data_IF_764447515142
#
_entry.id   IF_764447515142
#
_cell.length_a   1.000
_cell.length_b   1.000
_cell.length_c   1.000
_cell.angle_alpha   90.00
_cell.angle_beta   90.00
_cell.angle_gamma   90.00
#
_symmetry.space_group_name_H-M   'P 1'
#
loop_
_entity.id
_entity.type
_entity.pdbx_description
1 polymer ?
#
# COMPACT_ATOMS: atom_id res chain seq x y z
N UNK A 1 -0.06 2.22 -15.46
CA UNK A 1 -0.15 2.61 -14.13
C UNK A 1 0.61 3.61 -13.37
N UNK A 2 -0.01 4.03 -12.59
CA UNK A 2 0.42 5.61 -11.74
C UNK A 2 1.22 5.26 -10.76
N UNK A 3 2.10 6.13 -10.52
CA UNK A 3 3.22 5.57 -9.10
C UNK A 3 2.83 7.45 -8.45
N UNK A 4 3.46 7.00 -7.05
CA UNK A 4 2.79 8.25 -5.92
C UNK A 4 3.60 8.11 -4.61
N UNK A 5 3.32 9.14 -3.90
CA UNK A 5 4.14 9.30 -2.05
C UNK A 5 2.97 9.50 -1.20
N UNK A 6 3.47 8.97 -0.30
CA UNK A 6 2.72 9.36 0.45
C UNK A 6 3.24 10.91 0.92
N UNK A 7 2.35 12.14 1.51
CA UNK A 7 2.59 12.74 2.09
C UNK A 7 2.36 13.06 3.46
N UNK A 8 1.36 12.77 3.95
CA UNK A 8 0.61 12.53 5.42
C UNK A 8 -0.15 11.24 5.58
N UNK A 9 0.01 10.49 6.66
CA UNK A 9 -0.63 9.47 7.70
C UNK A 9 -1.41 10.65 8.56
N UNK A 10 -3.19 10.36 8.47
CA UNK A 10 -3.72 11.21 9.46
C UNK A 10 -3.46 10.34 10.82
N UNK A 11 -3.01 11.02 12.17
CA UNK A 11 -2.80 10.89 13.45
C UNK A 11 -3.98 10.04 14.34
N UNK A 12 -4.98 10.33 13.93
CA UNK A 12 -6.59 9.93 14.41
C UNK A 12 -7.04 8.51 13.41
N UNK A 13 -7.91 7.79 14.06
CA UNK A 13 -8.75 6.98 13.12
C UNK A 13 -9.97 7.48 12.70
N UNK A 14 -10.68 7.34 12.10
CA UNK A 14 -12.08 7.61 11.28
C UNK A 14 -12.81 6.23 11.17
N UNK A 15 -13.85 6.31 11.64
CA UNK A 15 -15.05 5.27 11.25
C UNK A 15 -15.79 5.04 9.80
N UNK A 16 -15.27 4.37 9.07
CA UNK A 16 -15.78 4.31 7.74
C UNK A 16 -16.47 2.88 7.43
N UNK A 17 -17.95 2.55 7.18
CA UNK A 17 -18.99 1.48 7.55
C UNK A 17 -18.17 0.87 8.98
N UNK A 18 -18.46 1.24 10.12
CA UNK A 18 -18.19 0.48 11.52
C UNK A 18 -16.76 0.03 11.20
N UNK A 19 -15.47 0.49 10.21
CA UNK A 19 -14.87 -0.63 10.50
C UNK A 19 -13.43 1.07 10.94
N UNK A 20 -12.53 0.67 11.36
CA UNK A 20 -11.61 1.97 11.84
C UNK A 20 -10.36 2.36 10.48
N UNK A 21 -10.16 3.09 10.31
CA UNK A 21 -9.55 3.39 8.84
C UNK A 21 -8.64 4.57 9.18
N UNK A 22 -7.65 4.77 8.68
CA UNK A 22 -6.82 5.88 8.53
C UNK A 22 -6.79 6.69 7.22
N UNK A 23 -7.12 7.84 6.96
CA UNK A 23 -6.64 8.76 6.31
C UNK A 23 -5.54 9.02 5.88
N UNK A 24 -5.04 9.05 4.51
CA UNK A 24 -4.15 9.03 4.19
C UNK A 24 -4.01 10.16 3.36
N UNK A 25 -2.59 11.33 3.17
CA UNK A 25 -2.52 12.15 1.88
C UNK A 25 -1.68 11.73 1.16
N UNK A 26 -1.93 11.63 -0.19
CA UNK A 26 -1.05 11.45 -1.69
C UNK A 26 -0.88 12.12 -2.59
N UNK A 27 0.16 11.96 -2.85
CA UNK A 27 0.62 12.88 -4.12
C UNK A 27 0.99 11.87 -5.39
N UNK A 28 0.12 12.10 -6.59
CA UNK A 28 0.51 11.38 -7.88
C UNK A 28 1.26 11.78 -8.22
N UNK A 29 2.35 11.43 -9.02
CA UNK A 29 3.38 11.71 -9.86
C UNK A 29 2.99 11.90 -11.18
N UNK A 30 2.08 11.72 -11.68
CA UNK A 30 1.69 11.72 -12.68
C UNK A 30 0.48 12.30 -13.26
N UNK A 31 -0.38 12.90 -14.05
CA UNK A 31 -1.30 13.29 -14.62
C UNK A 31 -2.44 12.53 -15.41
N UNK A 32 -2.01 11.53 -15.51
CA UNK A 32 -2.84 10.48 -16.42
C UNK A 32 -1.81 8.72 -16.26
N UNK A 33 -3.17 8.39 -16.46
CA UNK A 33 -3.23 7.09 -16.78
C UNK A 33 -2.26 6.11 -17.99
N UNK A 34 -1.06 5.27 -17.83
CA UNK A 34 -0.98 5.00 -19.31
C UNK A 34 -1.67 3.52 -18.69
N UNK A 35 -2.57 3.02 -19.84
CA UNK A 35 -3.14 1.33 -19.41
C UNK A 35 -2.51 0.41 -20.59
N UNK A 36 -1.92 -0.89 -20.50
CA UNK A 36 -1.30 -1.94 -21.24
C UNK A 36 -1.74 -1.83 -22.33
N UNK A 37 -2.69 -1.14 -23.14
CA UNK A 37 -3.32 -1.07 -24.43
C UNK A 37 -2.55 0.41 -24.89
N UNK A 38 -1.74 0.99 -24.07
CA UNK A 38 -1.13 2.28 -24.91
C UNK A 38 -2.09 3.28 -24.51
N UNK A 39 -3.33 3.12 -24.34
CA UNK A 39 -4.01 3.92 -23.57
C UNK A 39 -4.18 5.08 -22.92
N UNK A 40 -4.19 6.87 -22.64
CA UNK A 40 -3.68 7.59 -22.33
C UNK A 40 -5.02 8.14 -21.75
N UNK A 41 -5.46 7.58 -20.44
CA UNK A 41 -6.58 8.46 -19.85
C UNK A 41 -5.59 9.47 -18.71
N UNK A 42 -6.95 10.96 -18.57
CA UNK A 42 -6.46 11.88 -17.77
C UNK A 42 -6.72 12.01 -16.27
N UNK A 43 -6.18 11.51 -15.45
CA UNK A 43 -6.86 11.77 -13.73
C UNK A 43 -7.44 12.98 -13.62
N UNK A 44 -8.82 12.97 -13.37
CA UNK A 44 -9.69 14.17 -13.05
C UNK A 44 -9.99 14.18 -11.54
N UNK A 45 -10.05 15.61 -10.82
CA UNK A 45 -10.90 15.62 -9.60
C UNK A 45 -12.12 14.78 -9.68
N UNK A 46 -12.86 13.74 -8.25
CA UNK A 46 -13.65 13.47 -7.78
C UNK A 46 -13.75 11.24 -8.40
N UNK A 47 -12.45 11.10 -9.02
CA UNK A 47 -12.17 10.08 -9.06
C UNK A 47 -11.97 9.09 -8.19
N UNK A 48 -12.43 8.37 -8.38
CA UNK A 48 -11.97 6.82 -7.08
C UNK A 48 -10.95 6.26 -7.68
N UNK A 49 -9.91 5.83 -6.71
CA UNK A 49 -9.13 5.14 -7.61
C UNK A 49 -8.05 4.15 -6.15
N UNK A 50 -8.22 2.23 -6.20
CA UNK A 50 -7.27 1.73 -6.02
C UNK A 50 -6.00 1.58 -6.17
N UNK A 51 -5.40 2.50 -5.21
CA UNK A 51 -3.57 2.07 -4.59
C UNK A 51 -3.46 0.92 -3.86
N UNK A 52 -2.08 0.31 -4.21
CA UNK A 52 -1.08 -0.55 -3.33
C UNK A 52 0.35 0.17 -2.83
N UNK A 53 -0.17 0.41 -1.18
CA UNK A 53 0.75 0.91 -0.49
C UNK A 53 2.72 0.00 -0.31
N UNK A 54 3.48 0.59 -0.42
CA UNK A 54 3.93 -0.95 0.11
C UNK A 54 4.44 0.04 1.63
N UNK A 55 4.56 -1.24 2.40
CA UNK A 55 4.35 -0.79 4.11
C UNK A 55 6.17 -1.24 4.41
N UNK A 56 6.66 -2.27 3.98
CA UNK A 56 8.43 -2.24 4.40
C UNK A 56 8.99 -2.69 3.20
N UNK A 57 10.35 -2.46 3.23
CA UNK A 57 11.06 -2.81 2.16
C UNK A 57 12.11 -3.87 2.81
N UNK A 58 12.14 -5.60 2.26
CA UNK A 58 12.29 -6.31 2.85
C UNK A 58 13.22 -7.24 1.62
N UNK A 59 14.14 -7.61 1.63
CA UNK A 59 15.40 -8.37 1.34
C UNK A 59 14.47 -9.71 0.87
N UNK A 60 15.02 -9.86 -0.26
CA UNK A 60 14.21 -11.96 -0.33
C UNK A 60 15.28 -12.62 0.63
N UNK A 61 16.21 -12.25 1.10
CA UNK A 61 16.99 -13.40 2.51
C UNK A 61 15.89 -13.15 3.58
N UNK A 62 15.58 -11.79 4.10
CA UNK A 62 14.50 -11.48 4.89
C UNK A 62 13.15 -12.37 4.94
N UNK A 63 12.35 -12.61 3.77
CA UNK A 63 11.50 -12.76 3.56
C UNK A 63 12.15 -15.06 3.68
N UNK A 64 13.37 -14.92 3.17
CA UNK A 64 13.61 -16.80 3.20
C UNK A 64 13.97 -16.84 4.52
N UNK A 65 14.63 -16.03 5.40
CA UNK A 65 14.93 -16.21 6.78
C UNK A 65 13.74 -16.58 7.46
N UNK A 66 12.28 -15.59 7.62
CA UNK A 66 11.21 -15.68 8.03
C UNK A 66 10.35 -17.22 7.66
N UNK A 67 10.50 -17.32 6.65
CA UNK A 67 10.40 -18.72 6.20
C UNK A 67 10.71 -19.80 7.17
N UNK A 68 11.78 -19.76 7.03
CA UNK A 68 12.35 -21.10 7.70
C UNK A 68 12.29 -20.66 9.37
N UNK A 69 12.21 -19.69 10.04
CA UNK A 69 11.75 -19.91 11.24
C UNK A 69 10.62 -20.24 11.46
N UNK A 70 9.78 -19.86 10.80
CA UNK A 70 8.26 -20.55 10.83
C UNK A 70 8.03 -21.84 10.73
N UNK A 71 8.89 -22.77 10.21
CA UNK A 71 9.17 -24.06 9.90
C UNK A 71 9.88 -24.61 11.33
N UNK A 72 10.77 -23.84 11.68
CA UNK A 72 11.62 -23.86 12.91
C UNK A 72 10.82 -23.99 14.10
N UNK A 73 10.33 -23.11 14.48
CA UNK A 73 9.27 -23.04 15.47
C UNK A 73 8.14 -22.57 15.46
N UNK A 74 7.12 -23.44 14.50
CA UNK A 74 5.68 -23.08 14.47
C UNK A 74 4.45 -22.94 15.75
N UNK A 75 4.65 -22.67 16.96
CA UNK A 75 4.34 -22.01 17.69
C UNK A 75 4.97 -20.63 18.37
N UNK A 76 6.00 -20.37 17.61
CA UNK A 76 6.35 -18.78 17.61
C UNK A 76 5.37 -17.96 17.47
N UNK A 77 4.49 -17.54 18.70
CA UNK A 77 3.83 -16.11 18.48
C UNK A 77 4.31 -15.25 17.90
N UNK A 78 4.03 -14.58 16.37
CA UNK A 78 4.28 -13.63 15.69
C UNK A 78 3.69 -12.19 16.40
N UNK A 79 4.43 -11.49 17.48
CA UNK A 79 3.56 -10.44 17.69
C UNK A 79 4.07 -9.18 16.68
N UNK A 80 3.07 -9.09 16.07
CA UNK A 80 3.24 -7.87 15.14
C UNK A 80 2.44 -6.36 15.93
#
# INVERSE_FOLDING_TARGET
>A
MATGSILEIAKDIELLNEAPVFKIKCQLDQKHLRLKNNFKGNLKKGMTFTARFKLAERSLFDLLYDKIDDWLNPNGMNVI
#
